data_IF_132899633940
#
_entry.id   IF_132899633940
#
_cell.length_a   1.000
_cell.length_b   1.000
_cell.length_c   1.000
_cell.angle_alpha   90.00
_cell.angle_beta   90.00
_cell.angle_gamma   90.00
#
_symmetry.space_group_name_H-M   'P 1'
#
loop_
_entity.id
_entity.type
_entity.pdbx_description
1 polymer ?
#
# COMPACT_ATOMS: atom_id res chain seq x y z
N UNK A 1 -10.61 24.72 -8.09
CA UNK A 1 -10.07 23.90 -7.48
C UNK A 1 -11.09 22.80 -6.85
N UNK A 2 -10.50 21.47 -7.33
CA UNK A 2 -10.96 20.31 -6.26
C UNK A 2 -9.15 19.50 -6.66
N UNK A 3 -8.71 19.60 -5.26
CA UNK A 3 -7.68 18.86 -5.07
C UNK A 3 -7.82 18.21 -3.98
N UNK A 4 -7.48 16.92 -4.49
CA UNK A 4 -7.62 15.23 -3.99
C UNK A 4 -6.08 15.26 -3.19
N UNK A 5 -5.46 15.76 -1.81
CA UNK A 5 -4.30 14.87 -1.62
C UNK A 5 -4.22 13.97 -0.53
N UNK A 6 -3.99 12.62 -1.01
CA UNK A 6 -3.86 11.46 -0.23
C UNK A 6 -2.78 11.21 0.32
N UNK A 7 -2.56 11.18 1.67
CA UNK A 7 -1.31 11.12 2.51
C UNK A 7 -1.89 9.51 2.98
N UNK A 8 -1.35 8.70 2.10
CA UNK A 8 -1.41 6.83 1.77
C UNK A 8 -1.10 6.65 3.22
N UNK A 9 -2.43 6.34 4.32
CA UNK A 9 -2.04 5.29 5.51
C UNK A 9 -3.86 4.90 5.23
N UNK A 10 -3.89 3.39 5.12
CA UNK A 10 -5.67 2.74 5.05
C UNK A 10 -5.76 2.71 6.74
N UNK A 11 -6.86 4.07 6.95
CA UNK A 11 -7.45 3.39 8.02
C UNK A 11 -8.11 2.05 8.10
N UNK A 12 -8.52 1.50 9.46
CA UNK A 12 -9.50 1.16 10.33
C UNK A 12 -10.06 1.48 11.28
N UNK A 13 -11.16 2.11 11.17
CA UNK A 13 -11.87 2.96 12.71
C UNK A 13 -13.41 2.11 12.50
N UNK A 14 -13.96 1.00 12.97
CA UNK A 14 -15.46 0.54 12.87
C UNK A 14 -16.55 1.41 13.43
N UNK A 15 -17.10 2.23 12.67
CA UNK A 15 -18.44 3.02 13.28
C UNK A 15 -18.84 3.55 11.96
N UNK A 16 -20.04 3.38 11.52
CA UNK A 16 -20.71 3.39 10.03
C UNK A 16 -20.13 5.02 9.32
N UNK A 17 -19.93 5.22 7.93
CA UNK A 17 -19.49 6.29 7.56
C UNK A 17 -17.36 6.30 7.53
N UNK A 18 -17.02 6.52 6.64
CA UNK A 18 -15.96 6.72 6.18
C UNK A 18 -14.53 5.15 6.16
N UNK A 19 -14.70 4.65 5.55
CA UNK A 19 -13.71 4.17 4.78
C UNK A 19 -13.37 4.96 3.86
N UNK A 20 -12.12 5.11 4.01
CA UNK A 20 -11.44 6.60 3.15
C UNK A 20 -10.07 6.58 2.99
N UNK A 21 -9.32 6.89 1.79
CA UNK A 21 -8.20 7.77 1.64
C UNK A 21 -8.79 9.00 2.52
N UNK A 22 -7.58 10.03 2.81
CA UNK A 22 -8.09 11.21 3.19
C UNK A 22 -8.36 12.15 1.86
N UNK A 23 -9.23 11.67 1.42
CA UNK A 23 -9.89 12.41 0.09
C UNK A 23 -10.32 13.79 0.89
N UNK A 24 -9.48 14.72 1.20
CA UNK A 24 -10.29 16.31 1.78
C UNK A 24 -10.31 16.70 -0.01
N UNK A 25 -12.04 16.78 -0.18
CA UNK A 25 -12.15 17.25 -1.21
C UNK A 25 -12.03 19.09 -0.76
N UNK A 26 -11.20 19.94 -1.31
CA UNK A 26 -11.11 21.05 -1.05
C UNK A 26 -11.93 21.45 -2.26
N UNK A 27 -13.54 21.20 -2.38
CA UNK A 27 -14.56 21.17 -3.13
C UNK A 27 -15.61 22.54 -3.04
N UNK A 28 -15.06 23.97 -2.37
CA UNK A 28 -15.91 24.95 -2.52
C UNK A 28 -15.01 26.34 -2.27
N UNK A 29 -13.85 26.05 -2.25
CA UNK A 29 -13.14 27.45 -2.24
C UNK A 29 -11.90 27.66 -3.39
N UNK A 30 -12.96 28.58 -3.71
CA UNK A 30 -11.90 29.84 -5.55
C UNK A 30 -11.22 31.00 -5.14
N UNK A 31 -10.89 30.30 -3.65
CA UNK A 31 -9.62 30.89 -2.74
C UNK A 31 -8.49 30.53 -2.48
N UNK A 32 -7.51 30.85 -3.65
CA UNK A 32 -6.10 30.14 -4.07
C UNK A 32 -5.25 29.87 -2.53
N UNK A 33 -5.67 31.16 -1.52
CA UNK A 33 -4.65 31.51 -0.58
C UNK A 33 -5.37 30.26 0.30
N UNK A 34 -6.07 30.54 0.70
CA UNK A 34 -7.17 29.33 1.89
C UNK A 34 -7.10 28.15 1.22
N UNK A 35 -6.72 27.24 -0.11
CA UNK A 35 -6.76 25.98 -0.50
C UNK A 35 -5.15 26.07 -0.58
N UNK A 36 -4.17 26.89 -0.16
CA UNK A 36 -2.73 26.92 0.16
C UNK A 36 -2.30 26.68 1.74
N UNK A 37 -3.23 26.94 2.21
CA UNK A 37 -3.11 27.23 3.91
C UNK A 37 -3.34 25.71 4.27
N UNK A 38 -4.68 26.01 3.80
CA UNK A 38 -5.40 24.60 3.77
C UNK A 38 -4.30 23.07 3.84
N UNK A 39 -4.01 23.05 2.22
CA UNK A 39 -3.44 21.90 2.39
C UNK A 39 -1.92 21.79 3.31
N UNK A 40 -1.38 23.16 3.49
CA UNK A 40 -0.07 22.93 4.08
C UNK A 40 -0.28 22.71 5.83
N UNK A 41 -1.43 23.36 6.23
CA UNK A 41 -1.79 23.05 7.53
C UNK A 41 -2.31 21.42 7.79
N UNK A 42 -2.72 20.79 6.22
CA UNK A 42 -3.16 19.32 6.44
C UNK A 42 -1.47 18.42 6.93
N UNK A 43 -0.78 18.71 5.68
CA UNK A 43 0.58 17.98 6.07
C UNK A 43 1.38 18.10 7.35
N UNK A 44 1.40 19.48 8.08
CA UNK A 44 1.82 20.06 9.15
C UNK A 44 0.91 19.34 10.26
N UNK A 45 -0.45 18.73 10.10
CA UNK A 45 -0.94 18.34 11.20
C UNK A 45 -0.65 16.18 11.42
N UNK A 46 -0.48 16.12 9.89
CA UNK A 46 -0.79 15.07 9.24
C UNK A 46 0.12 14.17 8.95
N UNK A 47 1.41 14.54 8.15
CA UNK A 47 2.20 14.20 7.98
C UNK A 47 3.20 13.86 8.99
N UNK A 48 3.70 12.15 8.98
CA UNK A 48 4.51 11.80 10.57
C UNK A 48 6.17 11.84 10.07
N UNK A 49 6.71 12.04 8.87
CA UNK A 49 8.20 11.77 8.26
C UNK A 49 8.84 13.21 7.82
N UNK A 50 8.59 14.11 8.44
CA UNK A 50 9.15 15.50 7.55
C UNK A 50 10.81 15.19 8.08
N UNK A 51 10.90 15.08 9.52
CA UNK A 51 12.14 14.59 10.07
C UNK A 51 12.88 13.37 9.00
N UNK A 52 12.07 12.12 9.17
CA UNK A 52 12.68 11.44 8.26
C UNK A 52 13.35 11.87 6.57
N UNK A 53 12.59 12.16 6.22
CA UNK A 53 12.71 13.06 4.71
C UNK A 53 13.74 14.49 4.71
N UNK A 54 14.07 14.61 6.03
CA UNK A 54 14.79 15.79 5.97
C UNK A 54 14.22 17.42 5.34
N UNK A 55 12.97 17.27 5.71
CA UNK A 55 12.17 18.28 4.79
C UNK A 55 11.78 20.06 6.07
N UNK A 56 12.15 20.83 5.98
CA UNK A 56 11.80 21.78 7.16
C UNK A 56 10.38 22.46 6.17
N UNK A 57 9.03 21.68 7.30
CA UNK A 57 7.72 21.88 6.85
C UNK A 57 7.38 23.23 6.68
N UNK A 58 7.98 24.12 7.45
CA UNK A 58 7.92 25.74 8.06
C UNK A 58 8.73 26.61 6.86
N UNK A 59 9.34 26.26 6.74
CA UNK A 59 10.32 26.65 5.13
C UNK A 59 9.57 26.44 3.81
N UNK A 60 9.14 25.64 3.86
CA UNK A 60 8.35 25.01 2.85
C UNK A 60 7.06 26.37 3.27
N UNK A 61 6.26 26.77 3.79
CA UNK A 61 5.24 27.53 3.64
C UNK A 61 5.77 29.20 3.59
N UNK A 62 6.98 29.91 4.21
CA UNK A 62 7.59 30.64 4.06
C UNK A 62 7.98 30.76 2.87
N UNK A 63 8.72 29.71 2.09
CA UNK A 63 8.69 29.66 0.56
C UNK A 63 7.90 29.93 -0.58
N UNK A 64 6.78 29.64 -0.33
CA UNK A 64 5.95 29.39 -1.06
C UNK A 64 4.47 30.17 -0.95
N UNK A 65 4.24 29.92 0.11
CA UNK A 65 3.03 31.28 0.48
C UNK A 65 3.06 32.74 -0.11
N UNK A 66 3.68 33.56 0.00
CA UNK A 66 3.78 34.68 -0.88
C UNK A 66 3.81 34.65 -2.36
N UNK A 67 4.00 33.58 -3.09
CA UNK A 67 3.61 33.10 -4.72
C UNK A 67 2.37 32.83 -4.70
N UNK A 68 1.60 32.64 -3.76
CA UNK A 68 0.33 32.55 -3.65
C UNK A 68 -0.67 33.84 -3.71
N UNK A 69 -1.40 34.12 -4.48
CA UNK A 69 -2.42 35.60 -4.42
C UNK A 69 -3.84 35.27 -4.59
N UNK A 70 -4.95 36.02 -4.31
CA UNK A 70 -5.85 36.00 -4.95
C UNK A 70 -6.03 35.77 -6.64
N UNK A 71 -5.30 36.21 -7.20
CA UNK A 71 -5.16 35.81 -8.92
C UNK A 71 -4.26 35.04 -9.12
N UNK A 72 -3.35 33.95 -8.41
CA UNK A 72 -3.50 32.89 -8.99
C UNK A 72 -4.11 31.68 -9.15
N UNK A 73 -3.93 31.37 -10.46
CA UNK A 73 -5.26 30.44 -11.49
C UNK A 73 -4.83 29.37 -10.80
N UNK A 74 -5.65 28.19 -11.20
CA UNK A 74 -6.08 26.36 -10.48
C UNK A 74 -4.92 26.09 -11.00
N UNK A 75 -4.02 26.11 -12.28
CA UNK A 75 -3.03 25.59 -12.76
C UNK A 75 -2.18 26.09 -12.26
N UNK A 76 -1.63 27.14 -12.00
CA UNK A 76 -0.12 27.45 -11.14
C UNK A 76 -0.26 27.23 -9.40
N UNK A 77 -1.31 27.37 -8.75
CA UNK A 77 -1.62 26.99 -7.62
C UNK A 77 -1.35 25.51 -7.84
N UNK A 78 -1.62 24.29 -8.38
CA UNK A 78 -1.00 22.98 -8.71
C UNK A 78 0.36 23.33 -8.98
N UNK A 79 1.11 23.61 -9.43
CA UNK A 79 2.14 23.50 -10.07
C UNK A 79 2.89 23.72 -8.41
N UNK A 80 2.99 25.10 -7.80
CA UNK A 80 3.31 25.49 -6.47
C UNK A 80 3.10 24.04 -5.68
N UNK A 81 1.86 23.32 -5.54
CA UNK A 81 1.90 22.61 -4.72
C UNK A 81 2.61 21.08 -5.16
N UNK A 82 2.45 21.12 -6.28
CA UNK A 82 3.81 19.92 -6.71
C UNK A 82 5.52 20.31 -6.48
N UNK A 83 5.65 21.73 -6.41
CA UNK A 83 7.07 21.95 -5.83
C UNK A 83 7.42 22.10 -4.45
N UNK A 84 6.01 22.34 -3.88
CA UNK A 84 6.28 22.34 -2.03
C UNK A 84 6.64 20.91 -1.42
N UNK A 85 5.37 19.92 -2.58
CA UNK A 85 5.42 18.68 -1.82
C UNK A 85 6.62 17.36 -2.40
N UNK A 86 7.20 18.04 -3.39
CA UNK A 86 8.46 17.33 -4.41
C UNK A 86 9.38 16.90 -3.24
N UNK A 87 9.83 17.89 -2.63
CA UNK A 87 11.34 17.25 -1.51
C UNK A 87 10.86 16.63 -0.74
N UNK A 88 9.55 15.64 -0.38
CA UNK A 88 9.72 14.92 0.37
C UNK A 88 9.62 13.69 -0.17
N UNK A 89 9.99 13.40 -0.93
CA UNK A 89 10.12 11.38 -2.00
C UNK A 89 9.38 10.88 -1.34
N UNK A 90 8.17 10.66 -1.34
CA UNK A 90 7.37 9.83 -0.60
C UNK A 90 6.45 9.05 -1.74
N UNK A 91 5.96 7.92 -2.36
CA UNK A 91 5.43 7.52 -3.11
C UNK A 91 4.09 7.60 -2.67
N UNK A 92 3.76 7.62 -1.43
CA UNK A 92 2.41 7.52 -0.32
C UNK A 92 1.84 8.82 -0.22
N UNK A 93 2.47 9.77 -1.03
CA UNK A 93 1.87 11.07 -1.70
C UNK A 93 1.48 11.19 -2.58
N UNK A 94 0.07 11.74 -2.56
CA UNK A 94 -0.20 11.48 -4.09
C UNK A 94 -1.53 13.16 -3.91
N UNK A 95 -0.78 14.18 -4.85
CA UNK A 95 -1.71 14.88 -5.18
C UNK A 95 -2.56 14.94 -6.54
N UNK A 96 -4.00 15.14 -6.52
CA UNK A 96 -4.65 15.14 -7.41
C UNK A 96 -5.57 16.46 -7.84
N UNK A 97 -5.90 16.36 -9.09
CA UNK A 97 -6.62 17.74 -9.17
C UNK A 97 -7.15 18.12 -10.49
N UNK A 98 -8.16 18.84 -10.33
CA UNK A 98 -8.59 19.38 -12.02
C UNK A 98 -8.47 20.53 -11.93
N UNK A 99 -7.65 20.93 -13.06
CA UNK A 99 -7.47 22.69 -13.63
C UNK A 99 -7.50 23.03 -14.52
N UNK A 100 -7.16 24.51 -15.01
CA UNK A 100 -7.81 24.76 -16.24
C UNK A 100 -9.22 24.84 -17.17
N UNK A 101 -9.21 25.02 -18.06
CA UNK A 101 -10.16 25.00 -19.54
C UNK A 101 -10.74 23.53 -19.43
N UNK A 102 -12.00 23.73 -18.90
CA UNK A 102 -12.42 22.25 -19.29
C UNK A 102 -11.83 21.27 -18.07
N UNK A 103 -11.09 21.92 -16.91
CA UNK A 103 -11.41 20.77 -15.68
C UNK A 103 -10.24 19.85 -15.97
N UNK A 104 -9.50 19.52 -16.58
CA UNK A 104 -8.24 18.57 -16.47
C UNK A 104 -7.62 18.14 -15.67
N UNK A 105 -8.14 16.84 -15.43
CA UNK A 105 -7.22 15.88 -14.76
C UNK A 105 -5.66 16.22 -14.66
N UNK A 106 -4.93 16.13 -13.69
CA UNK A 106 -4.13 16.35 -12.68
C UNK A 106 -3.44 15.53 -11.97
N UNK A 107 -2.26 14.76 -11.69
CA UNK A 107 -1.78 13.90 -10.77
C UNK A 107 -0.29 14.10 -10.53
N UNK A 108 0.07 14.21 -9.28
CA UNK A 108 1.39 14.47 -8.76
C UNK A 108 1.63 13.60 -7.83
N UNK A 109 3.15 13.00 -8.02
CA UNK A 109 3.69 12.33 -6.60
C UNK A 109 5.11 12.46 -6.10
N UNK A 110 5.29 12.62 -5.35
CA UNK A 110 6.62 13.25 -5.30
C UNK A 110 8.01 12.49 -4.68
N UNK A 111 7.69 10.92 -4.77
CA UNK A 111 8.73 9.80 -5.33
C UNK A 111 8.58 9.21 -6.59
N UNK A 112 9.64 8.99 -7.63
CA UNK A 112 9.91 8.53 -8.82
C UNK A 112 9.02 7.36 -8.85
N UNK A 113 8.81 7.04 -10.02
CA UNK A 113 8.02 5.19 -10.30
C UNK A 113 9.20 4.56 -9.59
N UNK A 114 8.70 3.24 -9.03
CA UNK A 114 9.47 2.09 -8.56
C UNK A 114 10.69 2.19 -9.70
N UNK A 115 12.36 1.32 -9.05
CA UNK A 115 13.31 0.89 -10.27
C UNK A 115 12.65 -0.13 -10.93
N UNK A 116 11.85 -0.99 -10.02
CA UNK A 116 11.43 -2.16 -11.02
C UNK A 116 10.94 -2.33 -11.99
N UNK A 117 9.56 -0.56 -12.33
CA UNK A 117 8.82 -0.10 -13.42
C UNK A 117 9.52 0.52 -14.34
N UNK A 118 11.00 1.32 -13.98
CA UNK A 118 12.07 2.01 -14.82
C UNK A 118 12.82 1.02 -15.72
N UNK A 119 13.30 -0.33 -14.50
CA UNK A 119 13.64 -1.60 -15.65
C UNK A 119 13.06 -1.83 -16.77
N UNK A 120 11.80 -2.54 -15.76
CA UNK A 120 10.80 -3.53 -16.96
C UNK A 120 9.82 -2.93 -17.15
N UNK A 121 9.45 -2.81 -18.71
CA UNK A 121 8.74 -2.24 -19.49
C UNK A 121 7.62 -3.31 -18.62
N UNK A 122 5.50 -2.98 -19.07
CA UNK A 122 4.87 -3.71 -18.60
C UNK A 122 4.87 -4.89 -19.72
N UNK A 123 5.43 -4.88 -20.87
CA UNK A 123 5.65 -6.30 -21.94
C UNK A 123 6.48 -6.93 -21.22
N UNK A 124 7.75 -6.68 -20.54
CA UNK A 124 8.91 -7.74 -19.80
C UNK A 124 8.15 -8.17 -18.70
N UNK A 125 7.41 -7.50 -17.96
CA UNK A 125 6.18 -8.11 -16.73
C UNK A 125 5.42 -9.21 -17.03
N UNK A 126 4.95 -8.77 -18.08
CA UNK A 126 4.05 -10.02 -18.39
C UNK A 126 4.79 -11.08 -19.11
N UNK A 127 6.02 -10.89 -19.82
CA UNK A 127 6.56 -11.72 -20.42
C UNK A 127 7.23 -12.66 -19.18
N UNK A 128 7.85 -11.91 -17.85
CA UNK A 128 8.36 -12.56 -16.74
C UNK A 128 7.69 -13.38 -16.07
N UNK A 129 6.29 -12.92 -16.08
CA UNK A 129 4.89 -14.08 -15.28
C UNK A 129 4.58 -15.35 -16.47
N UNK A 130 5.00 -15.00 -17.75
CA UNK A 130 4.48 -16.26 -18.61
C UNK A 130 5.81 -17.14 -18.82
N UNK A 131 7.23 -16.18 -18.19
CA UNK A 131 8.23 -17.36 -18.03
C UNK A 131 8.35 -17.77 -16.07
N UNK A 132 7.92 -17.71 -15.47
CA UNK A 132 7.38 -17.91 -14.15
C UNK A 132 6.30 -19.22 -14.52
N UNK A 133 5.77 -19.27 -15.24
CA UNK A 133 4.52 -20.50 -15.09
C UNK A 133 5.16 -21.67 -16.09
N UNK A 134 5.89 -20.60 -17.03
CA UNK A 134 6.55 -22.24 -18.08
C UNK A 134 7.84 -22.77 -16.82
N UNK A 135 8.30 -22.19 -16.19
CA UNK A 135 9.57 -22.61 -14.66
C UNK A 135 8.97 -23.36 -14.35
N UNK A 136 7.49 -23.20 -13.49
CA UNK A 136 7.35 -23.61 -12.70
C UNK A 136 6.81 -25.21 -12.75
N UNK A 137 5.96 -25.35 -14.32
CA UNK A 137 5.64 -26.49 -15.41
C UNK A 137 6.56 -27.04 -14.88
N UNK A 138 8.10 -26.24 -15.83
CA UNK A 138 8.86 -27.52 -16.08
C UNK A 138 9.82 -28.11 -14.79
N UNK A 139 9.67 -27.81 -13.54
CA UNK A 139 10.04 -27.93 -12.03
C UNK A 139 8.52 -29.01 -11.33
N UNK A 140 8.10 -29.55 -12.34
CA UNK A 140 7.02 -30.31 -12.06
C UNK A 140 5.63 -30.05 -10.72
N UNK A 141 5.89 -29.01 -10.50
CA UNK A 141 4.49 -27.84 -10.39
C UNK A 141 2.67 -28.17 -11.34
N UNK A 142 1.98 -28.19 -10.39
CA UNK A 142 0.69 -28.60 -11.72
C UNK A 142 0.15 -27.12 -12.22
N UNK A 143 -0.48 -26.59 -12.80
CA UNK A 143 -0.83 -25.76 -13.44
C UNK A 143 -1.70 -24.48 -12.08
N UNK A 144 -0.84 -22.95 -12.28
CA UNK A 144 -1.20 -22.10 -11.58
C UNK A 144 -2.69 -21.78 -12.14
N UNK A 145 -3.42 -21.90 -10.88
CA UNK A 145 -5.05 -21.67 -10.97
C UNK A 145 -5.29 -20.59 -9.80
N UNK A 146 -6.26 -19.70 -10.39
CA UNK A 146 -7.44 -18.81 -9.47
C UNK A 146 -7.79 -19.29 -8.65
N UNK A 147 -7.91 -19.12 -7.44
CA UNK A 147 -8.55 -19.27 -6.26
C UNK A 147 -10.54 -19.23 -6.64
N UNK A 148 -11.31 -19.43 -5.21
CA UNK A 148 -12.53 -18.59 -5.42
C UNK A 148 -12.57 -17.22 -4.85
N UNK A 149 -10.76 -16.44 -4.39
CA UNK A 149 -10.92 -15.31 -3.73
C UNK A 149 -9.48 -15.07 -5.55
N UNK A 150 -9.92 -14.33 -6.01
CA UNK A 150 -9.56 -13.57 -7.72
C UNK A 150 -8.11 -13.08 -6.94
N UNK A 151 -7.38 -12.56 -6.27
CA UNK A 151 -6.40 -12.31 -5.57
C UNK A 151 -5.43 -13.19 -5.41
N UNK A 152 -5.53 -14.28 -4.94
CA UNK A 152 -4.83 -15.64 -4.41
C UNK A 152 -4.69 -16.68 -5.95
N UNK A 153 -3.53 -16.94 -5.97
CA UNK A 153 -3.35 -17.75 -7.04
C UNK A 153 -2.34 -18.78 -6.76
N UNK A 154 -2.60 -20.01 -6.95
CA UNK A 154 -1.64 -21.04 -6.26
C UNK A 154 -1.38 -22.40 -7.19
N UNK A 155 -0.41 -23.34 -6.96
CA UNK A 155 -0.18 -24.41 -7.28
C UNK A 155 0.86 -25.07 -6.48
N UNK A 156 1.09 -25.98 -6.73
CA UNK A 156 2.20 -26.71 -5.72
C UNK A 156 3.01 -28.08 -6.69
N UNK A 157 4.06 -28.33 -6.45
CA UNK A 157 4.89 -29.62 -7.16
C UNK A 157 4.13 -31.13 -6.26
N UNK A 158 5.30 -31.78 -6.03
CA UNK A 158 5.64 -32.71 -4.64
C UNK A 158 5.77 -32.40 -3.69
N UNK A 159 6.80 -31.24 -3.30
CA UNK A 159 7.22 -31.00 -2.23
C UNK A 159 7.14 -29.51 -2.02
N UNK A 160 6.70 -28.27 -3.18
CA UNK A 160 7.20 -26.77 -2.88
C UNK A 160 5.64 -26.67 -3.45
N UNK A 161 4.76 -25.81 -2.82
CA UNK A 161 4.12 -25.28 -2.97
C UNK A 161 4.34 -23.61 -3.54
N UNK A 162 3.51 -22.87 -4.56
CA UNK A 162 3.32 -21.28 -4.79
C UNK A 162 2.53 -20.85 -4.78
N UNK A 163 2.37 -19.86 -4.10
CA UNK A 163 0.73 -18.92 -3.82
C UNK A 163 2.13 -17.60 -4.98
N UNK A 164 0.97 -17.19 -5.32
CA UNK A 164 0.92 -15.32 -5.98
C UNK A 164 -0.12 -14.68 -5.32
N UNK A 165 -0.27 -13.69 -4.51
CA UNK A 165 -0.81 -12.38 -4.04
C UNK A 165 -0.83 -11.22 -5.02
N UNK A 166 -1.71 -11.16 -5.83
CA UNK A 166 -1.68 -9.93 -6.71
C UNK A 166 -2.93 -8.48 -5.92
N UNK A 167 -3.37 -8.77 -4.55
CA UNK A 167 -3.77 -7.72 -4.17
C UNK A 167 -4.29 -7.94 -2.52
N UNK A 168 -4.36 -7.20 -1.77
CA UNK A 168 -4.90 -7.54 -0.27
C UNK A 168 -6.11 -7.14 -0.05
N UNK A 169 -7.52 -7.01 -1.12
CA UNK A 169 -8.32 -5.85 -0.56
C UNK A 169 -9.53 -6.90 -1.90
N UNK A 170 -10.22 -5.81 -2.20
CA UNK A 170 -11.68 -6.23 -3.12
C UNK A 170 -12.47 -7.67 -3.16
N UNK A 171 -11.95 -8.52 -1.86
CA UNK A 171 -12.69 -10.24 -1.98
C UNK A 171 -13.65 -9.71 -0.60
N UNK A 172 -14.64 -10.32 -0.81
CA UNK A 172 -15.97 -10.66 0.17
C UNK A 172 -15.13 -11.75 1.31
N UNK A 173 -15.17 -11.10 2.50
CA UNK A 173 -14.42 -12.38 3.60
C UNK A 173 -14.70 -13.92 3.75
N UNK A 174 -15.72 -14.29 3.04
CA UNK A 174 -16.33 -15.55 2.95
C UNK A 174 -15.32 -16.62 1.74
N UNK A 175 -14.86 -16.01 0.96
CA UNK A 175 -14.09 -16.43 -0.40
C UNK A 175 -12.64 -16.36 -0.47
N UNK A 176 -12.77 -15.37 1.18
CA UNK A 176 -10.85 -15.46 1.08
C UNK A 176 -10.59 -16.30 1.72
N UNK A 177 -11.87 -16.85 3.14
CA UNK A 177 -11.88 -18.18 3.68
C UNK A 177 -11.74 -19.41 2.63
N UNK A 178 -12.29 -19.71 2.54
CA UNK A 178 -12.88 -20.50 1.50
C UNK A 178 -11.03 -20.83 0.95
N UNK A 179 -10.86 -19.82 -0.12
CA UNK A 179 -9.46 -20.18 -1.14
C UNK A 179 -8.28 -20.28 0.00
N UNK A 180 -8.30 -19.55 1.19
CA UNK A 180 -7.17 -19.84 2.31
C UNK A 180 -7.57 -21.47 2.88
N UNK A 181 -8.87 -21.54 2.83
CA UNK A 181 -8.91 -23.14 3.73
C UNK A 181 -8.84 -23.78 2.40
N UNK A 182 -8.55 -24.02 1.34
CA UNK A 182 -8.60 -24.82 0.37
C UNK A 182 -6.70 -25.02 -0.16
N UNK A 183 -6.12 -23.63 0.36
CA UNK A 183 -4.68 -24.01 0.11
C UNK A 183 -4.16 -24.25 1.39
N UNK A 184 -4.63 -24.08 2.12
CA UNK A 184 -4.50 -24.71 3.53
C UNK A 184 -4.30 -26.24 3.79
N UNK A 185 -5.07 -26.58 3.49
CA UNK A 185 -5.39 -28.37 2.83
C UNK A 185 -4.47 -29.17 2.13
N UNK A 186 -4.41 -28.49 1.40
CA UNK A 186 -2.92 -28.72 0.64
C UNK A 186 -1.83 -28.52 0.91
N UNK A 187 -1.54 -28.01 2.18
CA UNK A 187 0.03 -28.09 2.40
C UNK A 187 0.74 -29.50 3.38
N UNK A 188 -0.14 -30.83 3.00
CA UNK A 188 0.58 -31.74 3.86
C UNK A 188 1.50 -32.28 2.60
N UNK A 189 2.99 -32.54 3.28
CA UNK A 189 3.79 -33.18 2.67
C UNK A 189 4.69 -31.91 2.01
N UNK A 190 4.18 -30.77 2.08
CA UNK A 190 5.04 -29.37 1.81
C UNK A 190 6.34 -29.72 2.98
N UNK A 191 7.72 -29.27 2.11
CA UNK A 191 9.24 -29.24 2.81
C UNK A 191 9.09 -27.71 2.84
N UNK A 192 8.49 -26.49 1.46
CA UNK A 192 8.50 -24.99 1.15
C UNK A 192 7.73 -24.70 0.70
N UNK A 193 6.67 -23.04 0.79
CA UNK A 193 6.27 -22.40 0.00
C UNK A 193 7.22 -21.22 -0.16
N UNK A 194 6.55 -20.84 -1.46
CA UNK A 194 7.10 -20.01 -2.29
C UNK A 194 6.15 -18.93 -2.43
N UNK A 195 6.36 -17.38 -1.70
CA UNK A 195 4.47 -16.36 -2.26
C UNK A 195 5.49 -15.54 -2.93
N UNK A 196 4.95 -15.29 -3.98
CA UNK A 196 5.44 -14.08 -5.03
C UNK A 196 4.33 -12.84 -4.23
N UNK A 197 4.74 -11.75 -4.02
CA UNK A 197 4.13 -10.40 -3.86
C UNK A 197 4.39 -9.63 -5.54
N UNK A 198 5.33 -9.62 -5.82
CA UNK A 198 6.11 -8.43 -6.80
C UNK A 198 5.25 -7.72 -7.39
N UNK A 199 3.96 -7.80 -7.77
CA UNK A 199 3.21 -6.92 -8.26
C UNK A 199 1.93 -6.45 -7.62
N UNK A 200 2.25 -6.38 -6.04
CA UNK A 200 0.96 -6.72 -5.16
C UNK A 200 1.17 -5.08 -4.85
N UNK A 201 0.25 -4.26 -5.20
CA UNK A 201 -0.76 -2.32 -4.40
C UNK A 201 -0.54 -2.88 -2.96
N UNK A 202 -1.04 -3.65 -2.81
CA UNK A 202 -1.68 -3.30 -1.02
C UNK A 202 -2.63 -3.67 -1.05
N UNK A 203 -3.29 -3.32 -0.30
CA UNK A 203 -4.87 -3.55 0.53
C UNK A 203 -4.62 -3.23 1.95
N UNK A 204 -5.68 -4.28 2.20
CA UNK A 204 -6.23 -3.90 4.04
C UNK A 204 -5.62 -4.64 4.72
N UNK A 205 -5.16 -4.13 6.19
CA UNK A 205 -4.36 -5.05 7.28
C UNK A 205 -5.25 -6.47 7.53
N UNK A 206 -6.58 -6.21 7.40
CA UNK A 206 -7.68 -7.43 7.87
C UNK A 206 -7.01 -8.80 6.79
N UNK A 207 -6.85 -8.23 5.74
CA UNK A 207 -6.66 -9.55 4.48
C UNK A 207 -5.15 -9.65 4.77
N UNK A 208 -4.32 -9.17 4.92
CA UNK A 208 -2.84 -9.30 5.38
C UNK A 208 -3.14 -10.66 6.72
N UNK A 209 -3.64 -9.80 7.51
CA UNK A 209 -3.62 -10.81 9.13
C UNK A 209 -4.28 -12.24 8.87
N UNK A 210 -5.70 -11.94 7.94
CA UNK A 210 -5.99 -13.14 7.44
C UNK A 210 -4.93 -14.65 6.63
N UNK A 211 -4.82 -13.84 5.56
CA UNK A 211 -3.43 -14.48 5.01
C UNK A 211 -2.16 -15.03 6.16
N UNK A 212 -1.38 -14.48 6.62
CA UNK A 212 -0.54 -14.45 7.30
C UNK A 212 -0.75 -15.58 8.62
N UNK A 213 -1.97 -15.59 9.13
CA UNK A 213 -2.77 -16.54 9.98
C UNK A 213 -2.33 -17.71 9.43
N UNK A 214 -1.86 -17.93 8.26
CA UNK A 214 -2.17 -19.70 8.11
C UNK A 214 -0.87 -20.13 7.52
N UNK A 215 0.23 -19.17 8.31
CA UNK A 215 1.63 -19.49 8.33
C UNK A 215 2.50 -19.49 9.83
N UNK A 216 1.59 -19.18 10.66
CA UNK A 216 2.24 -18.84 12.08
C UNK A 216 1.55 -20.12 12.76
N UNK A 217 2.37 -20.51 13.90
CA UNK A 217 2.48 -21.35 15.18
C UNK A 217 1.97 -21.38 16.08
N UNK A 218 1.80 -19.80 16.85
CA UNK A 218 1.62 -19.71 17.97
C UNK A 218 1.29 -17.85 17.71
N UNK A 219 0.27 -16.94 18.66
CA UNK A 219 0.22 -15.74 18.60
C UNK A 219 1.49 -14.59 18.88
N UNK A 220 1.50 -13.74 18.31
CA UNK A 220 2.60 -12.90 17.94
C UNK A 220 2.08 -11.85 17.38
N UNK A 221 3.19 -10.43 17.90
CA UNK A 221 2.40 -9.18 17.63
C UNK A 221 3.08 -9.49 15.99
N UNK A 222 2.40 -8.90 14.63
CA UNK A 222 2.83 -8.79 13.45
C UNK A 222 3.66 -7.45 13.09
N UNK A 223 2.77 -6.44 14.11
CA UNK A 223 3.16 -4.95 13.54
C UNK A 223 2.81 -4.16 14.73
N UNK A 224 3.18 -2.92 14.98
CA UNK A 224 2.39 -2.04 15.62
C UNK A 224 2.34 -0.46 14.99
N UNK A 225 1.30 0.08 15.44
CA UNK A 225 1.12 1.71 14.21
C UNK A 225 0.64 2.42 15.46
N UNK A 226 0.75 4.01 15.14
CA UNK A 226 0.37 5.14 15.82
C UNK A 226 -0.18 5.76 14.42
N UNK A 227 -0.90 7.07 14.93
CA UNK A 227 -1.18 8.00 13.66
C UNK A 227 -0.96 9.45 14.30
N UNK A 228 -0.60 10.55 13.32
CA UNK A 228 -0.05 11.32 13.44
C UNK A 228 -1.47 12.06 14.05
N UNK A 229 -1.78 13.19 14.81
CA UNK A 229 -3.10 13.91 15.42
C UNK A 229 -2.84 15.35 15.68
N UNK A 230 -1.85 16.07 15.78
CA UNK A 230 -1.14 17.44 15.68
C UNK A 230 0.32 17.84 15.44
N UNK A 231 0.58 19.09 15.19
CA UNK A 231 1.57 19.44 14.40
C UNK A 231 3.00 19.42 15.16
N UNK A 232 2.88 19.15 17.12
CA UNK A 232 4.13 18.85 17.71
C UNK A 232 4.36 17.44 17.28
N UNK A 233 5.74 17.44 17.27
CA UNK A 233 6.77 16.19 16.88
C UNK A 233 6.05 14.78 17.94
N UNK A 234 5.85 14.93 19.23
CA UNK A 234 5.23 14.38 20.04
C UNK A 234 3.64 13.55 19.46
N UNK A 235 2.79 14.69 18.82
CA UNK A 235 1.32 14.45 18.67
C UNK A 235 0.86 13.17 17.91
N UNK A 236 0.61 12.22 18.34
CA UNK A 236 0.56 10.93 18.10
C UNK A 236 -0.49 9.98 18.87
N UNK A 237 -1.41 9.12 18.23
CA UNK A 237 -2.08 8.08 19.25
C UNK A 237 -1.02 7.03 19.97
N UNK A 238 -1.52 6.98 20.83
CA UNK A 238 -1.05 5.22 21.42
C UNK A 238 -0.67 4.34 20.33
N UNK A 239 0.26 3.94 21.00
CA UNK A 239 0.90 3.11 19.51
C UNK A 239 -0.42 1.34 20.50
N UNK A 240 -0.96 1.04 18.79
CA UNK A 240 -2.04 -0.01 19.01
C UNK A 240 -0.80 -0.98 17.90
N UNK A 241 -1.10 -2.44 18.41
CA UNK A 241 -0.49 -3.91 18.28
C UNK A 241 -1.77 -4.57 17.34
N UNK A 242 -1.16 -5.13 16.07
CA UNK A 242 -1.88 -6.16 15.32
C UNK A 242 -1.23 -7.16 15.37
N UNK A 243 -1.88 -8.46 15.62
CA UNK A 243 -1.48 -9.87 15.95
C UNK A 243 -2.02 -10.71 15.10
N UNK A 244 -0.85 -11.85 14.64
CA UNK A 244 -1.26 -12.95 14.21
C UNK A 244 -1.37 -14.15 15.20
N UNK A 245 -2.10 -14.86 14.41
CA UNK A 245 -2.26 -16.23 15.07
C UNK A 245 -2.39 -17.32 14.71
N UNK A 246 -2.57 -18.93 15.23
CA UNK A 246 -2.58 -20.08 13.80
C UNK A 246 -4.33 -19.64 13.66
N UNK A 247 -4.94 -19.91 12.22
CA UNK A 247 -6.30 -19.91 11.62
C UNK A 247 -6.11 -20.57 10.88
N UNK A 248 -7.17 -21.48 10.50
CA UNK A 248 -7.93 -22.47 9.21
C UNK A 248 -7.89 -23.96 9.83
N UNK A 249 -7.63 -24.63 8.82
CA UNK A 249 -7.57 -26.08 9.05
C UNK A 249 -6.33 -26.45 8.92
N UNK A 250 -5.20 -25.64 8.66
CA UNK A 250 -4.01 -26.55 8.86
C UNK A 250 -3.02 -24.85 8.25
N UNK A 251 -1.79 -25.03 9.37
CA UNK A 251 -0.66 -24.27 9.09
C UNK A 251 0.47 -24.56 8.33
N UNK A 252 0.87 -24.26 7.45
CA UNK A 252 2.30 -24.13 7.13
C UNK A 252 3.77 -23.36 8.31
N UNK A 253 4.41 -23.99 9.36
CA UNK A 253 5.52 -23.67 9.39
C UNK A 253 6.41 -23.84 9.14
N UNK A 254 6.82 -24.84 8.04
CA UNK A 254 7.94 -24.55 7.00
C UNK A 254 8.60 -23.54 6.51
N UNK A 255 9.64 -23.86 6.28
CA UNK A 255 10.85 -22.85 4.99
C UNK A 255 9.72 -21.52 4.21
N UNK A 256 9.74 -20.76 4.62
CA UNK A 256 9.03 -19.46 3.14
C UNK A 256 10.21 -18.85 2.58
N UNK A 257 10.05 -19.05 1.08
CA UNK A 257 10.71 -17.83 0.29
C UNK A 257 9.65 -16.87 0.16
N UNK A 258 9.92 -15.31 0.12
CA UNK A 258 9.26 -14.05 -0.23
C UNK A 258 9.82 -13.73 -1.34
N UNK A 259 8.95 -13.79 -1.99
CA UNK A 259 9.36 -12.72 -3.59
C UNK A 259 8.36 -11.38 -3.43
N UNK A 260 9.67 -10.41 -3.33
CA UNK A 260 8.81 -9.13 -3.26
C UNK A 260 10.43 -8.16 -4.12
N UNK A 261 9.70 -6.68 -4.52
CA UNK A 261 10.77 -5.85 -5.41
C UNK A 261 10.13 -4.65 -4.67
N UNK A 262 10.74 -3.26 -5.05
CA UNK A 262 10.08 -2.15 -5.17
C UNK A 262 9.03 -1.31 -5.49
N UNK A 263 8.35 -2.28 -6.35
CA UNK A 263 7.60 -1.70 -6.71
C UNK A 263 5.94 -2.40 -5.52
N UNK A 264 6.37 -3.57 -4.48
CA UNK A 264 5.16 -3.48 -3.51
C UNK A 264 5.05 -2.41 -3.17
N UNK A 265 3.66 -2.53 -2.82
CA UNK A 265 3.24 -0.96 -1.88
C UNK A 265 2.30 -1.26 -1.00
N UNK A 266 2.25 -0.69 0.30
CA UNK A 266 1.42 -0.15 0.77
C UNK A 266 0.85 -1.95 2.04
N UNK A 267 -0.12 -1.92 1.95
CA UNK A 267 -0.40 -3.54 2.78
C UNK A 267 0.32 -4.49 2.03
N UNK A 268 1.19 -4.75 0.98
CA UNK A 268 2.08 -5.55 0.84
C UNK A 268 3.43 -5.28 1.42
N UNK A 269 3.55 -3.91 1.48
CA UNK A 269 4.49 -3.78 2.56
C UNK A 269 4.46 -4.15 3.92
N UNK A 270 3.17 -4.08 4.79
CA UNK A 270 2.53 -4.80 5.78
C UNK A 270 2.81 -6.34 5.59
N UNK A 271 2.32 -6.70 4.18
CA UNK A 271 2.34 -7.84 4.45
C UNK A 271 3.73 -8.64 4.55
N UNK A 272 5.01 -8.22 3.80
CA UNK A 272 5.92 -8.23 3.92
C UNK A 272 7.04 -8.19 5.45
N UNK A 273 6.20 -7.13 6.18
CA UNK A 273 6.96 -7.03 7.34
C UNK A 273 6.27 -7.68 8.27
N UNK A 274 5.03 -8.36 8.15
CA UNK A 274 4.25 -9.38 8.92
C UNK A 274 4.71 -10.61 8.59
N UNK A 275 5.32 -11.09 7.62
CA UNK A 275 5.96 -12.55 7.35
C UNK A 275 7.10 -12.33 7.89
N UNK A 276 8.17 -11.60 8.46
CA UNK A 276 9.75 -11.19 8.50
C UNK A 276 9.15 -11.75 10.12
N UNK A 277 8.09 -11.55 10.84
CA UNK A 277 7.96 -11.56 12.44
C UNK A 277 7.96 -13.16 12.62
N UNK A 278 7.40 -14.51 11.65
CA UNK A 278 7.14 -15.57 11.45
C UNK A 278 8.76 -16.35 12.02
N UNK A 279 8.95 -17.43 12.22
CA UNK A 279 10.48 -18.22 12.53
C UNK A 279 10.39 -19.05 11.64
N UNK A 280 10.14 -19.44 10.95
CA UNK A 280 10.25 -20.00 9.45
C UNK A 280 10.70 -19.68 8.07
#
# INVERSE_FOLDING_TARGET
MEIECDVGFNFVTKYPQISGTMAFMLSTLRDPELNFDKLWETFQNRYPFFDLRNVDWKKQYDTYRPKVTQLTTDDELFDIFCEMLDPLDDGHVELKGRTGPGRRKRSFNPEPEPRFRQEFSRREIRQLFKTTQKTLSSRGFGRLEETSAWMLHYCRSRDVGYIRILELEGVKKRKLKEALDSISNDFNNLKGLIIDIRENPGGDDDTVIAIVNRFCDRKQIAFHRKTKTGPGDADFTPIKSWHIEPQGPAQFTGPIVLLSCDSVFSGGEVFALAMKQLSN
#
